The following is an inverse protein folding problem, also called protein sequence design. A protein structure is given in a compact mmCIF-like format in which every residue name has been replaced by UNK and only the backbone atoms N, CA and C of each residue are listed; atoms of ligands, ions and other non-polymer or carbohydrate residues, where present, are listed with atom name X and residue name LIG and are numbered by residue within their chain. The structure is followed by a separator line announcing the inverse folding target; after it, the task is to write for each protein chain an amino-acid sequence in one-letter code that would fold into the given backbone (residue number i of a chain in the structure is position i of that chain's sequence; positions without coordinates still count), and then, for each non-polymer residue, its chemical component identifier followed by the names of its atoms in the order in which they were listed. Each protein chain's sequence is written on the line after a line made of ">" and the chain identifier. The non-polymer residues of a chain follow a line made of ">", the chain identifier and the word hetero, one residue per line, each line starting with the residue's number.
data_IF_138873600639
#
_entry.id   IF_138873600639
#
_cell.length_a   1.000
_cell.length_b   1.000
_cell.length_c   1.000
_cell.angle_alpha   90.00
_cell.angle_beta   90.00
_cell.angle_gamma   90.00
#
_symmetry.space_group_name_H-M   'P 1'
#
loop_
_entity.id
_entity.type
_entity.pdbx_description
1 polymer ?
#
# COMPACT_ATOMS: atom_id res chain seq x y z
N UNK A 1 -3.74 0.76 -0.04
CA UNK A 1 -2.36 -0.13 -0.97
C UNK A 1 -1.57 -0.51 -0.02
N UNK A 2 -0.56 -1.89 -0.03
CA UNK A 2 0.14 -2.44 0.84
C UNK A 2 1.65 -1.84 1.31
N UNK A 3 1.83 -0.82 0.23
CA UNK A 3 3.20 0.11 0.18
C UNK A 3 3.25 0.98 1.08
N UNK A 4 2.00 1.84 1.76
CA UNK A 4 1.80 3.03 2.41
C UNK A 4 1.59 2.21 3.71
N UNK A 5 1.57 1.03 4.23
CA UNK A 5 1.26 0.67 5.44
C UNK A 5 2.88 -0.20 5.74
N UNK A 6 3.80 -0.27 5.08
CA UNK A 6 4.97 -0.45 5.09
C UNK A 6 5.95 0.41 6.05
N UNK A 7 5.49 0.97 7.18
CA UNK A 7 6.10 2.08 8.00
C UNK A 7 6.33 0.97 9.39
N UNK A 8 7.98 0.61 9.73
CA UNK A 8 7.98 -0.37 10.10
C UNK A 8 6.93 -1.38 10.90
N UNK A 9 5.90 -2.00 9.99
CA UNK A 9 4.80 -2.79 10.37
C UNK A 9 4.89 -3.92 10.25
N UNK A 10 4.00 -4.80 11.00
CA UNK A 10 3.93 -6.25 10.60
C UNK A 10 2.82 -6.78 9.75
N UNK A 11 3.18 -8.21 9.23
CA UNK A 11 1.76 -8.31 8.09
C UNK A 11 1.08 -8.30 8.53
N UNK A 12 0.68 -8.78 9.92
CA UNK A 12 -0.89 -8.55 10.37
C UNK A 12 -1.07 -7.42 10.77
N UNK A 13 -0.30 -6.75 11.01
CA UNK A 13 -1.13 -5.23 10.78
C UNK A 13 -1.20 -4.39 9.58
N UNK A 14 -0.53 -4.82 8.27
CA UNK A 14 -0.56 -4.50 6.90
C UNK A 14 -2.03 -4.94 6.53
N UNK A 15 -2.43 -6.14 6.33
CA UNK A 15 -3.73 -7.00 6.86
C UNK A 15 -4.55 -6.70 7.35
N UNK A 16 -4.88 -6.11 8.57
CA UNK A 16 -5.81 -5.33 9.41
C UNK A 16 -5.96 -4.38 8.61
N UNK A 17 -4.63 -3.18 8.24
CA UNK A 17 -5.10 -1.95 7.91
C UNK A 17 -5.50 -1.95 6.55
N UNK A 18 -5.32 -3.27 5.41
CA UNK A 18 -5.88 -3.29 4.21
C UNK A 18 -6.95 -3.87 3.92
N UNK A 19 -7.13 -5.11 4.55
CA UNK A 19 -8.48 -6.06 4.52
C UNK A 19 -7.86 -7.07 3.58
N UNK A 20 -6.56 -7.13 2.90
CA UNK A 20 -5.93 -8.14 2.42
C UNK A 20 -5.78 -9.15 3.53
N UNK A 21 -5.55 -10.49 3.11
CA UNK A 21 -5.39 -11.78 3.55
C UNK A 21 -3.95 -11.46 4.09
N UNK A 22 -3.80 -11.76 5.38
CA UNK A 22 -2.20 -12.16 5.59
C UNK A 22 -1.30 -12.55 4.78
N UNK A 23 -1.70 -13.87 4.42
CA UNK A 23 -0.68 -14.39 3.26
C UNK A 23 -0.42 -14.00 2.35
N UNK A 24 -1.53 -13.32 1.58
CA UNK A 24 -1.15 -12.72 0.39
C UNK A 24 -0.32 -11.32 0.44
N UNK A 25 -0.33 -10.38 1.79
CA UNK A 25 0.46 -9.36 2.42
C UNK A 25 1.98 -10.25 2.38
N UNK A 26 1.95 -11.18 3.25
CA UNK A 26 3.08 -12.08 3.05
C UNK A 26 4.03 -12.00 1.91
N UNK A 27 3.03 -12.98 0.86
CA UNK A 27 3.77 -13.63 -0.20
C UNK A 27 4.43 -12.25 -0.83
N UNK A 28 3.74 -11.19 -0.77
CA UNK A 28 3.59 -10.05 -1.64
C UNK A 28 4.91 -9.15 -0.88
N UNK A 29 5.06 -8.74 0.29
CA UNK A 29 6.10 -8.24 0.89
C UNK A 29 7.84 -8.89 1.13
N UNK A 30 7.44 -10.45 0.87
CA UNK A 30 8.98 -11.35 0.40
C UNK A 30 8.87 -10.97 -0.86
N UNK A 31 8.54 -10.83 -1.61
CA UNK A 31 8.80 -10.55 -3.32
C UNK A 31 9.49 -8.81 -3.22
N UNK A 32 8.68 -8.11 -2.77
CA UNK A 32 9.16 -6.94 -2.73
C UNK A 32 9.91 -6.89 -1.86
N UNK A 33 10.89 -7.55 -1.28
CA UNK A 33 12.17 -7.70 -0.12
C UNK A 33 13.27 -8.19 -1.31
N UNK A 34 12.67 -9.15 -1.74
CA UNK A 34 13.87 -9.90 -3.28
C UNK A 34 13.91 -8.93 -4.41
N UNK A 35 13.01 -8.17 -4.19
CA UNK A 35 13.01 -6.79 -5.44
C UNK A 35 13.62 -5.29 -5.22
N UNK A 36 14.10 -5.56 -3.93
CA UNK A 36 14.92 -4.54 -2.91
C UNK A 36 14.01 -3.58 -3.05
N UNK A 37 12.66 -3.41 -2.93
CA UNK A 37 11.39 -2.63 -2.66
C UNK A 37 11.67 -2.39 -1.34
N UNK A 38 11.55 -2.98 -0.13
CA UNK A 38 11.45 -3.20 0.48
C UNK A 38 12.29 -4.15 1.78
N UNK A 39 12.32 -3.57 2.62
CA UNK A 39 13.46 -4.09 3.80
C UNK A 39 13.04 -5.13 4.86
N UNK A 40 13.24 -6.20 5.23
CA UNK A 40 12.64 -7.05 6.32
C UNK A 40 13.40 -6.76 7.54
N UNK A 41 12.83 -6.32 8.85
CA UNK A 41 13.71 -5.85 9.89
C UNK A 41 13.30 -6.79 11.29
N UNK A 42 13.83 -7.86 11.47
CA UNK A 42 12.74 -8.90 12.28
C UNK A 42 11.67 -10.18 11.73
N UNK A 43 10.51 -9.09 12.41
CA UNK A 43 9.02 -9.79 11.47
C UNK A 43 8.57 -8.22 11.13
N UNK A 44 8.97 -6.88 11.35
CA UNK A 44 8.45 -6.16 10.49
C UNK A 44 8.84 -5.49 8.92
N UNK A 45 8.48 -4.83 8.33
CA UNK A 45 8.38 -4.11 6.85
C UNK A 45 8.91 -2.82 6.79
N UNK A 46 9.66 -2.43 6.06
CA UNK A 46 9.88 -0.93 6.05
C UNK A 46 10.15 -1.19 4.63
N UNK A 47 9.31 0.44 4.00
CA UNK A 47 9.52 0.35 2.33
C UNK A 47 10.12 2.33 2.77
N UNK A 48 11.23 2.27 1.61
CA UNK A 48 12.37 3.99 2.00
C UNK A 48 10.67 4.83 1.45
N UNK A 49 11.15 6.18 2.34
CA UNK A 49 9.90 7.09 2.53
C UNK A 49 9.49 7.95 0.80
N UNK A 50 10.42 7.58 -0.03
CA UNK A 50 10.24 8.33 -1.64
C UNK A 50 9.21 7.38 -1.92
N UNK A 51 9.51 6.08 -1.85
CA UNK A 51 8.55 4.79 -2.37
C UNK A 51 6.92 4.98 -1.36
N UNK A 52 6.97 5.17 -0.52
CA UNK A 52 6.11 5.46 0.39
C UNK A 52 5.35 6.65 0.32
N UNK A 53 6.05 8.21 -0.35
CA UNK A 53 4.77 9.20 -0.71
C UNK A 53 5.25 9.22 -2.07
N UNK A 54 5.33 8.34 -2.92
CA UNK A 54 4.87 7.82 -4.33
C UNK A 54 3.58 7.09 -4.22
N UNK A 55 3.59 5.81 -3.67
CA UNK A 55 2.80 5.37 -3.72
C UNK A 55 1.42 6.23 -2.75
N UNK A 56 1.62 6.98 -1.64
CA UNK A 56 0.55 7.47 -1.11
C UNK A 56 0.10 8.52 -2.15
N UNK A 57 1.06 9.10 -2.95
CA UNK A 57 0.02 10.60 -4.04
C UNK A 57 -0.24 9.20 -5.24
N UNK A 58 -0.11 7.71 -5.57
CA UNK A 58 -0.80 7.28 -6.39
C UNK A 58 -2.35 6.97 -5.94
N UNK A 59 -2.42 6.67 -4.66
CA UNK A 59 -4.05 6.70 -4.24
C UNK A 59 -4.85 7.83 -4.22
N UNK A 60 -4.17 8.81 -3.74
CA UNK A 60 -4.39 10.39 -3.73
C UNK A 60 -5.46 10.76 -5.30
N UNK A 61 -4.47 10.27 -6.11
CA UNK A 61 -4.83 10.57 -7.36
C UNK A 61 -6.07 9.79 -8.07
N UNK A 62 -6.10 8.35 -7.75
CA UNK A 62 -6.99 7.35 -8.00
C UNK A 62 -8.35 8.05 -7.67
N UNK A 63 -8.38 8.27 -6.12
CA UNK A 63 -9.27 8.86 -5.12
C UNK A 63 -10.16 10.18 -6.49
N UNK A 64 -9.09 11.26 -6.34
CA UNK A 64 -9.52 12.25 -7.44
C UNK A 64 -10.04 11.88 -8.54
N UNK A 65 -9.64 11.01 -9.15
CA UNK A 65 -9.91 10.45 -10.64
C UNK A 65 -11.76 9.78 -10.29
N UNK A 66 -11.66 9.37 -9.18
CA UNK A 66 -13.13 8.69 -8.66
C UNK A 66 -14.18 9.65 -8.54
N UNK A 67 -13.82 10.59 -7.59
CA UNK A 67 -14.68 11.90 -7.03
C UNK A 67 -15.35 12.28 -8.67
N UNK A 68 -14.08 13.04 -9.64
CA UNK A 68 -14.83 13.48 -11.02
C UNK A 68 -15.07 13.02 -12.18
N UNK A 69 -15.28 11.62 -11.55
CA UNK A 69 -16.56 10.66 -12.71
C UNK A 69 -17.65 10.68 -12.15
N UNK A 70 -17.61 10.50 -10.97
CA UNK A 70 -18.74 10.41 -10.24
C UNK A 70 -20.17 11.58 -10.11
N UNK A 71 -19.50 12.73 -10.00
CA UNK A 71 -20.14 14.27 -10.06
C UNK A 71 -20.30 14.52 -11.72
N UNK A 72 -19.57 14.09 -12.56
CA UNK A 72 -20.55 13.78 -13.53
C UNK A 72 -21.54 12.96 -14.26
N UNK A 73 -21.50 11.80 -13.74
CA UNK A 73 -22.53 10.54 -13.79
C UNK A 73 -24.04 11.07 -12.68
N UNK A 74 -24.06 12.02 -11.52
CA UNK A 74 -24.76 12.66 -10.98
C UNK A 74 -25.29 13.98 -11.53
N UNK A 75 -25.30 14.52 -12.39
CA UNK A 75 -25.93 15.86 -13.25
C UNK A 75 -26.25 15.41 -14.30
N UNK A 76 -26.43 14.38 -14.80
CA UNK A 76 -27.75 13.89 -15.95
C UNK A 76 -28.64 13.42 -15.09
#
# INVERSE_FOLDING_TARGET
>A
MILVNTDNSTVEEISRKTGIKEEAVYHLLEFLTLARIAKKEGDKYVVDETIRTIAKLLIDLDDLEFYSINILKNSN
#
